data_IF_164543530638
#
_entry.id   IF_164543530638
#
_cell.length_a   1.000
_cell.length_b   1.000
_cell.length_c   1.000
_cell.angle_alpha   90.00
_cell.angle_beta   90.00
_cell.angle_gamma   90.00
#
_symmetry.space_group_name_H-M   'P 1'
#
loop_
_entity.id
_entity.type
_entity.pdbx_description
1 polymer ?
#
# COMPACT_ATOMS: atom_id res chain seq x y z
N UNK A 1 -0.42 -4.81 -15.34
CA UNK A 1 -0.10 -3.89 -14.25
C UNK A 1 -1.38 -3.43 -13.75
N UNK A 2 -1.56 -3.36 -12.30
CA UNK A 2 -2.41 -3.03 -11.41
C UNK A 2 -1.72 -2.00 -11.03
N UNK A 3 -3.00 -1.12 -10.29
CA UNK A 3 -2.47 0.22 -9.49
C UNK A 3 -3.52 0.40 -8.52
N UNK A 4 -3.18 -0.12 -6.90
CA UNK A 4 -4.14 -0.70 -6.25
C UNK A 4 -3.43 0.63 -4.97
N UNK A 5 -4.45 1.63 -4.35
CA UNK A 5 -4.50 2.57 -3.57
C UNK A 5 -5.57 2.02 -2.41
N UNK A 6 -5.00 2.44 -1.32
CA UNK A 6 -5.62 1.98 -0.12
C UNK A 6 -5.29 3.21 0.81
N UNK A 7 -6.78 3.79 1.49
CA UNK A 7 -6.69 4.60 2.28
C UNK A 7 -7.59 3.98 3.14
N UNK A 8 -7.81 5.44 4.02
CA UNK A 8 -8.65 5.26 5.25
C UNK A 8 -9.66 6.99 5.66
N UNK A 9 -10.48 6.69 6.51
CA UNK A 9 -11.38 7.96 6.61
C UNK A 9 -10.76 8.66 7.71
N UNK A 10 -10.05 7.87 9.01
CA UNK A 10 -9.32 8.52 9.97
C UNK A 10 -8.41 7.80 10.76
N UNK A 11 -8.00 8.21 11.69
CA UNK A 11 -8.11 7.12 12.53
C UNK A 11 -7.01 6.02 12.50
N UNK A 12 -5.64 5.90 12.02
CA UNK A 12 -5.06 4.73 12.00
C UNK A 12 -5.75 2.85 12.08
N UNK A 13 -6.42 3.08 11.21
CA UNK A 13 -7.33 1.67 11.15
C UNK A 13 -6.15 0.22 10.55
N UNK A 14 -4.92 0.84 9.97
CA UNK A 14 -3.85 -0.03 9.62
C UNK A 14 -3.98 -0.16 8.16
N UNK A 15 -3.77 0.91 7.80
CA UNK A 15 -3.88 0.87 6.01
C UNK A 15 -2.47 0.88 5.68
N UNK A 16 -1.30 1.29 6.29
CA UNK A 16 0.53 0.97 5.91
C UNK A 16 0.46 -0.58 6.56
N UNK A 17 0.04 -0.92 8.00
CA UNK A 17 0.17 -2.61 7.77
C UNK A 17 -0.24 -3.41 6.84
N UNK A 18 -2.07 -3.03 6.69
CA UNK A 18 -2.70 -4.36 5.12
C UNK A 18 -1.61 -3.76 3.50
N UNK A 19 -1.29 -2.46 3.60
CA UNK A 19 -0.23 -2.41 2.01
C UNK A 19 0.89 -3.03 2.46
N UNK A 20 1.54 -3.12 3.53
CA UNK A 20 2.76 -4.22 3.58
C UNK A 20 2.32 -5.65 3.98
N UNK A 21 1.64 -5.78 3.99
CA UNK A 21 0.98 -7.38 4.25
C UNK A 21 0.54 -7.60 3.00
N UNK A 22 -0.15 -6.92 1.99
CA UNK A 22 -0.69 -7.66 0.58
C UNK A 22 1.21 -7.59 0.00
N UNK A 23 1.76 -6.81 0.00
CA UNK A 23 2.88 -6.39 -0.75
C UNK A 23 3.51 -8.01 -0.38
N UNK A 24 4.03 -8.14 1.07
CA UNK A 24 4.89 -9.35 0.99
C UNK A 24 3.49 -10.86 0.79
N UNK A 25 2.96 -10.73 0.58
CA UNK A 25 1.71 -12.01 0.32
C UNK A 25 1.07 -11.58 -1.33
N UNK A 26 1.60 -10.70 -2.13
CA UNK A 26 1.24 -10.38 -3.66
C UNK A 26 1.77 -11.80 -4.42
N UNK A 27 0.59 -12.17 -5.41
CA UNK A 27 1.29 -13.48 -5.93
C UNK A 27 2.09 -13.09 -7.33
N UNK A 28 1.93 -11.55 -8.03
CA UNK A 28 3.03 -11.24 -8.86
C UNK A 28 4.80 -10.21 -8.12
N UNK A 29 5.09 -9.71 -9.19
CA UNK A 29 6.12 -9.07 -8.36
C UNK A 29 5.40 -7.46 -8.43
N UNK A 30 5.86 -6.69 -7.20
CA UNK A 30 4.80 -5.85 -6.69
C UNK A 30 6.09 -4.86 -6.22
N UNK A 31 5.76 -3.52 -6.37
CA UNK A 31 6.11 -2.50 -5.43
C UNK A 31 4.96 -1.52 -4.66
N UNK A 32 5.41 -1.37 -3.42
CA UNK A 32 4.60 -0.54 -2.54
C UNK A 32 4.99 0.66 -2.41
N UNK A 33 4.61 1.42 -2.82
CA UNK A 33 4.51 2.92 -3.12
C UNK A 33 4.13 3.92 -1.43
N UNK A 34 4.91 4.35 -0.37
CA UNK A 34 4.29 4.87 0.92
C UNK A 34 4.59 6.08 0.75
N UNK A 35 3.05 6.52 0.27
CA UNK A 35 2.94 7.93 -0.41
C UNK A 35 2.13 8.61 0.71
N UNK A 36 1.83 8.15 1.86
CA UNK A 36 0.94 8.98 2.91
C UNK A 36 2.25 10.36 3.06
N UNK A 37 1.13 11.05 3.06
CA UNK A 37 2.00 12.81 3.05
C UNK A 37 1.99 13.02 4.64
N UNK A 38 1.72 12.57 5.73
CA UNK A 38 2.06 12.74 7.08
C UNK A 38 3.22 12.10 7.49
N UNK A 39 4.04 11.09 6.75
CA UNK A 39 5.39 10.98 6.54
C UNK A 39 5.67 9.29 6.69
N UNK A 40 6.52 8.91 6.56
CA UNK A 40 6.38 7.14 6.23
C UNK A 40 6.75 6.07 7.49
N UNK A 41 5.89 5.80 8.20
CA UNK A 41 5.67 4.73 9.14
C UNK A 41 6.62 3.50 9.33
N UNK A 42 6.95 2.97 7.48
CA UNK A 42 7.79 1.76 7.34
C UNK A 42 9.12 2.17 7.70
N UNK A 43 9.70 3.66 7.69
CA UNK A 43 10.68 3.71 8.28
C UNK A 43 11.44 3.39 9.25
N UNK A 44 10.58 3.75 10.18
CA UNK A 44 10.76 3.88 11.76
C UNK A 44 10.39 2.72 12.43
N UNK A 45 9.21 1.70 11.58
CA UNK A 45 9.66 0.53 11.90
C UNK A 45 9.70 -0.61 11.41
N UNK A 46 8.87 -1.44 10.13
CA UNK A 46 9.17 -2.49 9.59
C UNK A 46 10.92 -2.43 8.63
N UNK A 47 11.13 -1.35 8.43
CA UNK A 47 12.30 -1.18 7.75
C UNK A 47 13.92 -0.37 8.07
N UNK A 48 13.27 -0.43 10.15
CA UNK A 48 14.34 0.16 10.97
C UNK A 48 15.57 -0.44 10.49
N UNK A 49 16.48 0.16 10.69
CA UNK A 49 18.23 -0.61 10.37
C UNK A 49 18.56 -0.48 8.79
N UNK A 50 17.47 -0.13 8.02
CA UNK A 50 17.80 -0.17 6.07
C UNK A 50 18.82 1.14 6.36
N UNK A 51 18.85 1.27 4.55
CA UNK A 51 19.44 2.77 4.32
C UNK A 51 18.64 2.87 3.90
N UNK A 52 17.93 3.74 4.41
CA UNK A 52 16.81 4.91 3.83
C UNK A 52 16.46 6.29 3.70
N UNK A 53 18.37 6.73 4.15
CA UNK A 53 18.46 7.97 4.00
C UNK A 53 18.68 8.41 2.45
N UNK A 54 18.68 7.85 1.18
CA UNK A 54 19.08 7.98 -0.04
C UNK A 54 17.68 7.43 -0.71
N UNK A 55 16.73 6.80 -0.38
CA UNK A 55 15.98 5.74 -0.91
C UNK A 55 14.65 5.80 -0.24
N UNK A 56 14.25 6.91 -0.93
CA UNK A 56 12.52 7.33 -0.05
C UNK A 56 11.71 8.30 -0.89
N UNK A 57 10.67 8.72 -0.89
CA UNK A 57 9.94 9.46 -1.92
C UNK A 57 10.33 10.70 -2.05
N UNK A 58 11.03 11.28 -1.05
CA UNK A 58 11.21 12.67 -1.07
C UNK A 58 13.05 12.65 -2.11
N UNK A 59 13.35 12.25 -2.22
CA UNK A 59 14.41 11.23 -3.15
C UNK A 59 13.97 11.66 -4.59
N UNK A 60 12.96 10.87 -4.74
CA UNK A 60 12.23 10.81 -5.97
C UNK A 60 11.58 12.09 -6.41
N UNK A 61 11.03 12.67 -5.45
CA UNK A 61 10.78 14.07 -6.08
C UNK A 61 11.49 14.92 -6.22
N UNK A 62 12.46 14.95 -5.40
CA UNK A 62 14.33 15.77 -5.96
C UNK A 62 14.42 15.44 -7.69
N UNK A 63 13.85 14.23 -8.00
CA UNK A 63 15.05 13.93 -9.62
C UNK A 63 13.73 14.27 -10.54
N UNK A 64 12.21 15.25 -10.69
CA UNK A 64 11.52 15.41 -10.88
C UNK A 64 12.20 16.60 -11.97
N UNK A 65 12.78 17.28 -11.34
CA UNK A 65 12.95 18.74 -12.39
C UNK A 65 14.41 18.57 -13.39
N UNK A 66 14.63 17.05 -13.08
CA UNK A 66 15.71 16.75 -14.62
C UNK A 66 15.32 15.57 -14.89
N UNK A 67 13.65 15.58 -15.25
CA UNK A 67 12.80 14.19 -15.76
C UNK A 67 12.96 13.09 -14.51
N UNK A 68 11.73 11.90 -14.74
CA UNK A 68 11.56 11.41 -13.52
C UNK A 68 11.45 10.03 -14.78
N UNK A 69 12.05 8.99 -14.68
CA UNK A 69 12.20 7.20 -15.06
C UNK A 69 11.65 6.26 -14.18
N UNK A 70 11.49 5.09 -15.06
CA UNK A 70 11.46 3.99 -14.33
C UNK A 70 12.66 3.67 -13.25
N UNK A 71 13.94 3.73 -14.12
CA UNK A 71 15.14 3.53 -13.42
C UNK A 71 15.40 4.59 -11.87
N UNK A 72 15.29 5.71 -12.16
CA UNK A 72 15.29 6.52 -10.60
C UNK A 72 14.05 6.04 -9.67
N UNK A 73 13.56 5.53 -9.91
CA UNK A 73 12.15 4.89 -8.77
C UNK A 73 13.12 3.76 -8.56
N UNK A 74 13.39 2.90 -8.94
CA UNK A 74 13.62 1.64 -8.89
C UNK A 74 15.06 1.55 -7.99
N UNK A 75 15.92 2.78 -8.08
CA UNK A 75 17.34 3.16 -7.53
C UNK A 75 16.87 3.50 -5.93
N UNK A 76 16.17 4.44 -5.79
CA UNK A 76 15.07 4.37 -4.80
C UNK A 76 14.42 3.64 -3.84
N UNK A 77 14.08 2.20 -4.24
CA UNK A 77 13.26 1.35 -3.52
C UNK A 77 14.41 -0.12 -2.78
N UNK A 78 13.68 -0.55 -1.82
CA UNK A 78 14.50 -1.42 -1.13
C UNK A 78 13.57 -2.98 -1.30
N UNK A 79 14.46 -4.04 -1.22
CA UNK A 79 14.18 -5.04 -1.71
C UNK A 79 13.21 -5.71 -0.59
N UNK A 80 12.26 -6.46 -0.18
CA UNK A 80 11.46 -7.14 1.03
C UNK A 80 11.76 -8.48 0.94
N UNK A 81 12.55 -8.88 -0.02
CA UNK A 81 12.55 -10.50 -0.40
C UNK A 81 14.18 -10.62 -1.37
N UNK A 82 15.25 -10.09 -0.75
CA UNK A 82 16.50 -10.50 -1.30
C UNK A 82 16.77 -11.51 -1.06
N UNK A 83 17.42 -12.50 -2.57
CA UNK A 83 17.67 -11.44 -3.63
C UNK A 83 17.17 -11.74 -4.51
N UNK A 84 15.59 -12.11 -4.54
CA UNK A 84 14.95 -12.33 -5.62
C UNK A 84 14.25 -10.92 -6.08
N UNK A 85 13.67 -9.94 -5.64
CA UNK A 85 13.74 -8.55 -5.93
C UNK A 85 12.49 -8.11 -6.62
N UNK A 86 11.55 -9.41 -6.14
CA UNK A 86 10.12 -9.33 -6.78
C UNK A 86 8.97 -8.73 -5.84
N UNK A 87 9.43 -8.15 -4.52
CA UNK A 87 8.59 -7.23 -3.25
C UNK A 87 9.86 -6.51 -3.30
N UNK A 88 9.31 -4.75 -3.73
CA UNK A 88 9.75 -3.97 -3.56
C UNK A 88 9.07 -2.72 -2.22
N UNK A 89 10.02 -1.73 -1.89
CA UNK A 89 8.87 -0.83 -1.11
C UNK A 89 9.54 0.37 -1.68
N UNK A 90 9.37 1.46 -1.60
CA UNK A 90 9.84 2.74 -2.07
C UNK A 90 9.27 3.28 -0.63
N UNK A 91 10.23 3.26 0.35
CA UNK A 91 9.88 4.51 1.51
C UNK A 91 9.01 4.95 1.51
N UNK A 92 8.41 6.16 2.30
CA UNK A 92 7.99 7.07 2.41
C UNK A 92 8.52 8.32 2.91
N UNK A 93 7.59 9.68 3.23
CA UNK A 93 8.37 10.87 3.10
C UNK A 93 9.38 10.34 4.47
N UNK A 94 10.43 11.33 4.78
CA UNK A 94 11.32 11.45 6.29
C UNK A 94 9.96 11.88 7.05
N UNK A 95 9.42 12.81 6.78
CA UNK A 95 8.93 13.43 8.08
C UNK A 95 7.62 14.06 7.53
N UNK A 96 6.28 14.87 7.86
CA UNK A 96 5.24 15.77 7.38
C UNK A 96 5.35 16.28 6.63
N UNK A 97 6.65 17.43 6.94
CA UNK A 97 6.87 18.49 6.61
C UNK A 97 6.80 18.33 5.01
N UNK A 98 7.13 17.61 4.49
CA UNK A 98 7.65 17.66 2.64
C UNK A 98 6.04 16.87 2.01
N UNK A 99 5.21 17.10 2.47
CA UNK A 99 4.08 16.44 1.69
C UNK A 99 3.79 17.33 0.81
N UNK A 100 3.73 18.79 1.09
CA UNK A 100 3.34 19.59 0.32
C UNK A 100 4.01 19.50 -1.37
N UNK A 101 5.25 19.24 -0.89
CA UNK A 101 6.08 19.06 -2.40
C UNK A 101 5.87 17.59 -3.42
N UNK A 102 4.85 16.82 -2.80
CA UNK A 102 4.80 15.96 -3.85
C UNK A 102 3.58 15.71 -4.56
N UNK A 103 2.94 17.39 -4.75
CA UNK A 103 1.81 17.37 -5.63
C UNK A 103 2.43 17.22 -6.91
N UNK A 104 3.77 17.96 -7.15
CA UNK A 104 4.37 17.73 -8.24
C UNK A 104 4.90 16.73 -8.94
N UNK A 105 5.14 15.74 -7.99
CA UNK A 105 5.52 14.80 -8.52
C UNK A 105 4.44 13.88 -9.12
N UNK A 106 3.31 14.06 -8.54
CA UNK A 106 2.33 12.64 -8.79
C UNK A 106 2.44 12.57 -10.32
N UNK A 107 2.16 13.18 -11.07
CA UNK A 107 1.96 12.92 -12.62
C UNK A 107 3.04 12.73 -13.27
N UNK A 108 4.17 12.75 -13.06
CA UNK A 108 5.99 12.24 -13.88
C UNK A 108 5.88 10.85 -13.05
N UNK A 109 5.35 10.75 -11.81
CA UNK A 109 5.08 9.39 -11.13
C UNK A 109 4.53 8.19 -11.85
N UNK A 110 3.32 9.04 -12.27
CA UNK A 110 2.43 7.78 -13.13
C UNK A 110 3.23 7.51 -14.68
N UNK A 111 3.40 9.10 -14.91
CA UNK A 111 3.99 8.61 -16.57
C UNK A 111 5.34 7.75 -15.98
N UNK A 112 6.46 7.45 -15.27
CA UNK A 112 7.14 6.61 -15.24
C UNK A 112 6.66 5.35 -14.52
N UNK A 113 5.85 5.46 -14.36
CA UNK A 113 5.11 4.11 -13.50
C UNK A 113 4.13 3.13 -14.96
N UNK A 114 3.78 4.24 -15.79
CA UNK A 114 3.34 3.59 -16.94
C UNK A 114 4.26 2.76 -17.99
N UNK A 115 5.39 3.45 -17.49
CA UNK A 115 6.54 2.43 -18.81
C UNK A 115 7.01 1.42 -17.77
N UNK A 116 6.89 1.12 -16.93
CA UNK A 116 7.18 -0.29 -16.09
C UNK A 116 6.16 -1.37 -16.62
N UNK A 117 5.20 -0.73 -17.43
CA UNK A 117 4.59 -2.17 -18.38
C UNK A 117 5.20 -2.94 -19.20
N UNK A 118 6.84 -2.12 -19.90
CA UNK A 118 7.02 -2.80 -20.75
C UNK A 118 8.70 -3.47 -19.95
N UNK A 119 9.39 -4.89 -20.18
CA UNK A 119 10.24 -5.26 -20.17
C UNK A 119 11.39 -3.95 -19.98
N UNK A 120 11.80 -3.67 -18.95
CA UNK A 120 12.72 -2.92 -18.48
C UNK A 120 14.09 -3.81 -17.80
N UNK A 121 15.33 -3.88 -17.98
CA UNK A 121 16.73 -3.87 -17.05
C UNK A 121 16.82 -4.26 -15.89
N UNK A 122 15.93 -3.15 -15.60
CA UNK A 122 16.01 -2.61 -14.38
C UNK A 122 14.10 -3.56 -13.63
N UNK A 123 13.76 -4.03 -14.30
CA UNK A 123 12.40 -4.17 -13.38
C UNK A 123 12.08 -5.30 -14.73
N UNK A 124 12.34 -6.70 -13.90
CA UNK A 124 12.56 -7.91 -14.59
C UNK A 124 11.25 -8.51 -15.72
N UNK A 125 10.18 -7.69 -15.04
CA UNK A 125 8.85 -8.33 -15.25
C UNK A 125 7.70 -6.96 -14.96
N UNK A 126 6.21 -7.18 -15.53
CA UNK A 126 5.49 -6.32 -15.25
C UNK A 126 4.83 -6.50 -13.75
N UNK A 127 5.29 -4.90 -13.16
CA UNK A 127 5.43 -4.76 -11.71
C UNK A 127 4.02 -4.10 -11.14
N UNK A 128 3.00 -4.54 -10.27
CA UNK A 128 1.53 -4.31 -9.95
C UNK A 128 2.41 -3.25 -8.40
N UNK A 129 1.44 -2.43 -9.05
CA UNK A 129 1.56 -1.47 -7.98
C UNK A 129 0.63 -1.08 -6.60
N UNK A 130 1.03 -1.02 -5.58
CA UNK A 130 0.06 -1.04 -4.32
C UNK A 130 0.70 0.31 -3.30
N UNK A 131 -0.23 1.24 -3.31
CA UNK A 131 0.08 2.95 -2.95
C UNK A 131 -0.50 2.59 -1.44
N UNK A 132 0.17 3.16 -0.35
CA UNK A 132 -0.14 3.64 0.97
C UNK A 132 -0.84 5.28 0.89
N UNK A 133 -2.04 5.39 0.59
CA UNK A 133 -1.86 7.00 0.65
C UNK A 133 -2.39 7.76 2.21
N UNK A 134 -2.30 6.66 3.26
CA UNK A 134 -2.88 6.73 4.75
C UNK A 134 -4.25 7.67 4.63
N UNK A 135 -4.43 8.79 5.13
CA UNK A 135 -5.85 9.21 5.72
C UNK A 135 -6.48 10.22 4.31
N UNK A 136 -7.59 10.35 3.97
CA UNK A 136 -8.11 10.46 3.19
C UNK A 136 -8.07 12.36 3.91
N UNK A 137 -8.29 12.99 4.74
CA UNK A 137 -8.94 14.12 5.28
C UNK A 137 -7.38 15.20 5.51
N UNK A 138 -6.24 14.48 5.07
CA UNK A 138 -5.02 14.62 4.67
C UNK A 138 -5.10 16.27 3.57
N UNK A 139 -4.34 17.16 3.92
CA UNK A 139 -4.48 18.14 2.67
C UNK A 139 -3.70 17.81 1.49
N UNK A 140 -2.71 16.57 1.91
CA UNK A 140 -2.02 16.76 1.01
C UNK A 140 -2.11 15.19 0.26
N UNK A 141 -3.20 14.90 0.46
CA UNK A 141 -3.43 13.41 -0.06
C UNK A 141 -3.21 13.20 -1.55
N UNK A 142 -2.81 12.24 -2.10
CA UNK A 142 -2.14 11.94 -3.29
C UNK A 142 -3.17 11.26 -4.09
N UNK A 143 -4.34 12.69 -4.74
CA UNK A 143 -5.19 12.34 -5.22
C UNK A 143 -5.17 11.71 -6.85
N UNK A 144 -3.99 12.38 -7.55
CA UNK A 144 -3.83 12.07 -8.35
C UNK A 144 -3.39 10.64 -8.76
N UNK A 145 -2.85 10.16 -7.38
CA UNK A 145 -2.85 8.09 -7.96
C UNK A 145 -3.74 7.82 -7.56
N UNK A 146 -4.97 8.17 -6.36
CA UNK A 146 -6.38 7.72 -6.28
C UNK A 146 -6.92 7.93 -7.52
N UNK A 147 -6.72 9.26 -8.13
CA UNK A 147 -7.79 9.19 -9.54
C UNK A 147 -7.22 8.46 -10.67
N UNK A 148 -5.89 7.83 -10.86
CA UNK A 148 -5.32 6.99 -12.17
C UNK A 148 -5.38 5.77 -11.75
N UNK A 149 -5.97 4.90 -10.07
CA UNK A 149 -6.24 3.81 -9.55
C UNK A 149 -6.89 2.82 -10.48
N UNK A 150 -6.89 1.63 -10.56
CA UNK A 150 -7.24 0.74 -10.70
C UNK A 150 -8.61 0.31 -9.85
N UNK A 151 -8.18 0.13 -8.42
CA UNK A 151 -8.65 -0.23 -7.53
C UNK A 151 -8.68 1.08 -6.51
N UNK A 152 -9.49 1.17 -5.48
CA UNK A 152 -9.37 1.80 -4.10
C UNK A 152 -9.59 1.26 -3.57
N UNK A 153 -9.22 1.09 -2.21
CA UNK A 153 -9.36 0.02 -0.96
C UNK A 153 -9.67 1.06 0.18
N UNK A 154 -10.71 1.31 0.29
CA UNK A 154 -10.88 1.61 2.06
C UNK A 154 -10.63 1.02 3.37
N UNK A 155 -9.46 0.83 3.55
CA UNK A 155 -9.08 0.32 5.19
C UNK A 155 -10.53 0.84 5.94
N UNK A 156 -11.12 -0.52 7.00
CA UNK A 156 -12.04 -0.01 7.70
C UNK A 156 -12.25 -1.30 8.24
N UNK A 157 -12.15 -1.07 9.78
CA UNK A 157 -12.38 -1.81 11.03
C UNK A 157 -13.96 -2.10 10.83
N UNK A 158 -14.05 -3.33 11.43
CA UNK A 158 -15.46 -3.62 12.03
C UNK A 158 -15.95 -3.16 13.30
N UNK A 159 -15.40 -2.31 13.49
CA UNK A 159 -16.65 -1.09 14.61
C UNK A 159 -17.06 0.14 14.31
N UNK A 160 -18.36 0.35 15.43
CA UNK A 160 -18.82 1.17 14.74
C UNK A 160 -18.64 2.93 14.51
N UNK A 161 -17.31 3.09 15.09
CA UNK A 161 -16.27 4.17 15.30
C UNK A 161 -16.07 4.22 13.58
N UNK A 162 -15.34 3.44 13.09
CA UNK A 162 -14.64 3.47 11.80
C UNK A 162 -15.43 3.09 10.74
N UNK A 163 -16.78 2.54 11.09
CA UNK A 163 -17.77 2.44 9.71
C UNK A 163 -18.72 3.69 9.52
N UNK A 164 -19.07 4.59 10.91
CA UNK A 164 -19.95 5.65 10.72
C UNK A 164 -18.60 6.54 9.81
N UNK A 165 -17.12 6.41 10.74
CA UNK A 165 -16.18 7.89 9.82
C UNK A 165 -16.24 7.49 8.67
N UNK A 166 -15.73 6.20 7.76
CA UNK A 166 -15.78 5.84 6.56
C UNK A 166 -17.18 6.27 5.78
N UNK A 167 -17.91 6.36 6.28
CA UNK A 167 -19.53 6.78 5.03
C UNK A 167 -19.52 8.01 4.63
N UNK A 168 -19.04 9.10 4.99
CA UNK A 168 -18.79 10.41 4.18
C UNK A 168 -17.68 10.29 3.65
N UNK A 169 -16.81 9.72 3.85
CA UNK A 169 -15.26 9.71 3.10
C UNK A 169 -15.52 8.70 1.48
N UNK A 170 -16.43 7.64 1.66
CA UNK A 170 -16.58 6.49 1.10
C UNK A 170 -17.56 7.59 -0.20
N UNK A 171 -18.71 8.55 0.19
CA UNK A 171 -19.50 9.07 -0.85
C UNK A 171 -18.70 9.57 -1.67
N UNK A 172 -17.77 10.80 -0.74
CA UNK A 172 -16.55 11.42 -1.60
C UNK A 172 -15.73 10.97 -2.24
N UNK A 173 -15.47 9.82 -2.16
CA UNK A 173 -14.41 8.94 -2.94
C UNK A 173 -15.12 8.80 -4.26
N UNK A 174 -16.46 8.08 -3.92
CA UNK A 174 -17.21 7.63 -5.21
C UNK A 174 -17.63 8.86 -6.00
N UNK A 175 -18.20 10.10 -5.48
CA UNK A 175 -18.48 11.40 -6.11
C UNK A 175 -17.02 11.88 -7.41
N UNK A 176 -15.95 11.73 -6.58
CA UNK A 176 -14.56 11.94 -6.73
C UNK A 176 -14.40 10.92 -7.91
N UNK A 177 -14.26 9.78 -7.93
CA UNK A 177 -13.99 9.04 -9.14
C UNK A 177 -14.88 9.10 -10.22
N UNK A 178 -16.40 9.12 -9.63
CA UNK A 178 -17.45 9.30 -10.62
C UNK A 178 -17.09 9.89 -11.65
N UNK A 179 -15.86 11.47 -11.26
CA UNK A 179 -15.53 12.16 -12.30
C UNK A 179 -14.99 12.43 -13.02
N UNK A 180 -14.00 11.12 -12.90
CA UNK A 180 -12.90 10.27 -13.48
C UNK A 180 -13.18 10.32 -15.29
N UNK A 181 -12.68 10.81 -16.64
CA UNK A 181 -12.83 10.01 -18.02
C UNK A 181 -12.11 8.80 -18.26
N UNK A 182 -13.07 8.31 -18.66
CA UNK A 182 -12.34 6.87 -18.90
C UNK A 182 -12.64 5.41 -18.56
N UNK A 183 -11.81 5.04 -17.78
CA UNK A 183 -12.10 3.99 -16.72
C UNK A 183 -11.67 4.04 -15.63
N UNK A 184 -12.89 4.54 -14.66
CA UNK A 184 -12.91 4.90 -13.26
C UNK A 184 -12.49 3.79 -12.39
N UNK A 185 -11.99 3.72 -11.29
CA UNK A 185 -11.36 2.96 -10.26
C UNK A 185 -12.33 2.38 -9.91
N UNK A 186 -12.29 0.97 -9.11
CA UNK A 186 -13.35 0.11 -8.74
C UNK A 186 -13.21 0.71 -7.07
N UNK A 187 -14.18 0.99 -6.61
CA UNK A 187 -14.28 1.54 -5.29
C UNK A 187 -14.76 0.12 -4.20
N UNK A 188 -14.25 -0.10 -3.25
CA UNK A 188 -14.60 -1.20 -2.52
C UNK A 188 -13.36 -1.08 -1.25
N UNK A 189 -13.97 -1.69 -0.10
CA UNK A 189 -13.19 -1.74 1.33
C UNK A 189 -12.21 -3.16 1.87
N UNK A 190 -11.48 -3.02 2.48
CA UNK A 190 -11.18 -4.43 2.82
C UNK A 190 -11.05 -3.81 4.62
N UNK A 191 -11.52 -4.86 5.09
CA UNK A 191 -12.34 -5.08 6.12
C UNK A 191 -11.20 -5.67 7.30
N UNK A 192 -11.32 -4.90 8.33
CA UNK A 192 -10.32 -5.63 9.36
C UNK A 192 -11.40 -6.21 10.83
N UNK A 193 -11.58 -6.58 10.56
CA UNK A 193 -12.51 -7.58 11.48
C UNK A 193 -11.98 -7.70 13.31
N UNK A 194 -11.73 -6.49 13.95
CA UNK A 194 -11.54 -6.24 14.98
C UNK A 194 -13.13 -6.22 16.16
N UNK A 195 -13.78 -5.71 15.57
CA UNK A 195 -14.97 -5.45 16.36
C UNK A 195 -16.34 -6.45 15.94
N UNK A 196 -17.23 -6.26 16.90
CA UNK A 196 -18.58 -6.55 16.48
C UNK A 196 -19.37 -6.97 15.45
N UNK A 197 -19.11 -5.76 14.53
CA UNK A 197 -19.90 -5.62 13.27
C UNK A 197 -19.30 -6.93 12.30
N UNK A 198 -20.18 -7.39 11.41
CA UNK A 198 -20.10 -8.78 10.57
C UNK A 198 -19.48 -7.78 9.03
N UNK A 199 -18.99 -8.42 8.02
CA UNK A 199 -18.51 -7.96 6.87
C UNK A 199 -19.84 -7.78 6.19
N UNK A 200 -21.30 -8.36 6.65
CA UNK A 200 -22.18 -8.37 5.86
C UNK A 200 -23.03 -6.53 5.86
N UNK A 201 -22.49 -6.07 7.70
CA UNK A 201 -23.00 -5.24 7.93
C UNK A 201 -22.42 -3.22 7.43
N UNK A 202 -21.00 -4.12 7.09
CA UNK A 202 -20.24 -3.06 6.66
C UNK A 202 -20.99 -2.67 4.87
N UNK A 203 -21.32 -3.54 4.38
CA UNK A 203 -22.21 -3.04 2.80
C UNK A 203 -23.14 -1.77 3.35
N UNK A 204 -23.52 -1.12 4.82
CA UNK A 204 -24.26 0.14 4.90
C UNK A 204 -23.38 0.92 4.59
N UNK A 205 -21.89 1.05 4.78
CA UNK A 205 -20.91 2.12 4.16
C UNK A 205 -21.38 2.50 2.74
N UNK A 206 -21.73 1.51 2.03
CA UNK A 206 -21.90 1.94 0.94
C UNK A 206 -21.03 1.39 -0.10
N UNK A 207 -20.17 0.35 -0.07
CA UNK A 207 -18.76 -0.34 -0.57
C UNK A 207 -18.96 -1.74 -0.50
N UNK A 208 -18.65 -2.22 -1.18
CA UNK A 208 -18.17 -4.35 -1.06
C UNK A 208 -17.31 -4.14 -0.65
N UNK A 209 -17.33 -5.03 0.05
CA UNK A 209 -16.09 -5.94 0.72
C UNK A 209 -14.91 -6.47 0.16
N UNK A 210 -14.06 -6.34 -0.60
CA UNK A 210 -13.22 -6.81 -1.37
C UNK A 210 -12.52 -7.93 -0.63
N UNK A 211 -12.09 -7.54 0.05
CA UNK A 211 -10.78 -7.91 1.32
C UNK A 211 -11.15 -8.42 2.80
N UNK A 212 -11.17 -9.19 3.13
CA UNK A 212 -11.16 -9.22 4.82
C UNK A 212 -9.66 -9.70 5.47
N UNK A 213 -9.70 -9.00 6.83
CA UNK A 213 -8.40 -9.31 7.01
C UNK A 213 -8.53 -9.16 8.99
N UNK A 214 -8.16 -10.91 9.10
CA UNK A 214 -8.24 -10.77 11.02
C UNK A 214 -7.52 -9.42 11.32
N UNK A 215 -8.20 -9.21 12.79
CA UNK A 215 -7.13 -8.71 13.24
C UNK A 215 -6.53 -9.21 14.35
N UNK A 216 -4.98 -9.09 14.31
CA UNK A 216 -4.15 -9.79 14.90
C UNK A 216 -2.89 -8.72 15.25
N UNK A 217 -2.95 -8.37 16.38
CA UNK A 217 -2.89 -7.51 17.28
C UNK A 217 -0.89 -7.83 17.09
N UNK A 218 -0.75 -9.27 17.24
CA UNK A 218 0.95 -9.84 16.87
C UNK A 218 1.65 -9.63 15.39
N UNK A 219 0.81 -10.17 14.60
CA UNK A 219 1.16 -10.28 13.46
C UNK A 219 1.44 -8.07 12.78
N UNK A 220 0.43 -7.64 13.55
CA UNK A 220 1.00 -6.48 13.08
C UNK A 220 1.54 -5.62 14.12
N UNK A 221 1.90 -5.86 15.16
CA UNK A 221 2.94 -5.67 15.76
C UNK A 221 4.75 -6.11 14.74
N UNK A 222 4.92 -7.89 14.36
CA UNK A 222 5.51 -7.67 13.23
C UNK A 222 6.12 -7.09 12.29
N UNK A 223 4.66 -6.92 11.63
CA UNK A 223 4.80 -5.99 10.56
C UNK A 223 5.21 -4.08 11.21
N UNK A 224 4.78 -3.71 11.97
CA UNK A 224 5.67 -2.43 12.74
C UNK A 224 7.00 -2.54 12.81
N UNK A 225 7.02 -3.34 13.82
CA UNK A 225 8.21 -3.46 14.73
C UNK A 225 9.50 -3.65 13.43
N UNK A 226 10.30 -3.36 13.86
CA UNK A 226 11.35 -4.31 12.91
C UNK A 226 11.61 -5.36 13.16
N UNK A 227 12.25 -6.25 13.17
CA UNK A 227 12.90 -7.28 13.26
C UNK A 227 13.88 -7.25 14.09
N UNK A 228 14.25 -7.57 15.66
CA UNK A 228 15.81 -7.52 16.09
C UNK A 228 16.40 -7.80 15.09
N UNK A 229 17.59 -6.67 15.48
CA UNK A 229 18.66 -7.02 15.07
C UNK A 229 19.35 -8.32 15.04
N UNK A 230 19.66 -8.99 13.96
CA UNK A 230 20.40 -10.55 13.74
C UNK A 230 21.19 -10.03 14.94
N UNK A 231 21.62 -10.79 16.07
CA UNK A 231 22.41 -10.63 16.81
C UNK A 231 23.87 -11.58 16.43
N UNK A 232 24.72 -10.74 15.53
CA UNK A 232 26.20 -11.61 15.12
C UNK A 232 26.59 -12.43 16.74
N UNK A 233 26.48 -13.37 16.24
CA UNK A 233 26.19 -14.26 17.13
C UNK A 233 28.63 -14.48 17.22
N UNK A 234 28.63 -13.45 18.28
CA UNK A 234 30.10 -14.14 18.67
C UNK A 234 30.21 -15.33 19.19
N UNK A 235 30.80 -16.45 18.37
CA UNK A 235 31.21 -17.74 18.82
C UNK A 235 31.47 -17.81 20.21
N UNK A 236 30.46 -18.76 20.52
CA UNK A 236 30.13 -19.33 22.04
C UNK A 236 28.58 -19.89 22.11
N UNK A 237 29.28 -21.57 22.26
CA UNK A 237 28.24 -22.30 22.58
C UNK A 237 26.48 -22.05 23.50
N UNK A 238 25.28 -23.08 23.25
CA UNK A 238 24.32 -22.82 24.14
C UNK A 238 23.22 -23.18 23.13
N UNK A 239 23.35 -24.46 22.84
CA UNK A 239 21.67 -24.64 22.01
C UNK A 239 20.55 -24.76 22.87
N UNK A 240 19.45 -23.57 22.69
CA UNK A 240 17.78 -23.54 23.02
C UNK A 240 16.80 -23.57 22.49
N UNK A 241 16.35 -25.04 22.45
CA UNK A 241 15.06 -24.96 21.50
C UNK A 241 14.71 -24.20 20.30
N UNK A 242 14.51 -25.08 19.48
CA UNK A 242 13.79 -24.69 18.13
C UNK A 242 12.08 -24.09 17.87
N UNK A 243 11.88 -23.44 18.12
CA UNK A 243 10.86 -22.62 18.28
C UNK A 243 9.94 -22.96 16.60
N UNK A 244 8.76 -23.46 16.83
CA UNK A 244 8.19 -24.44 15.57
C UNK A 244 8.34 -23.07 14.80
N UNK A 245 7.40 -23.86 13.70
CA UNK A 245 7.26 -22.55 11.98
C UNK A 245 6.52 -21.79 12.50
N UNK A 246 6.32 -20.39 11.82
CA UNK A 246 5.57 -19.46 12.35
C UNK A 246 4.06 -19.92 11.37
N UNK A 247 2.61 -20.13 11.82
CA UNK A 247 1.51 -20.22 10.92
C UNK A 247 1.62 -19.68 9.82
N UNK A 248 1.69 -19.57 9.03
CA UNK A 248 0.93 -18.61 7.51
C UNK A 248 -0.15 -18.20 7.69
N UNK A 249 0.15 -16.64 7.60
CA UNK A 249 -0.81 -15.45 7.76
C UNK A 249 -1.94 -15.81 6.36
N UNK A 250 -3.02 -16.20 6.77
CA UNK A 250 -4.24 -16.88 6.39
C UNK A 250 -3.88 -15.88 4.71
N UNK A 251 -4.31 -16.81 3.69
CA UNK A 251 -4.08 -16.38 2.31
C UNK A 251 -5.39 -14.97 2.18
N UNK A 252 -5.14 -14.00 1.74
CA UNK A 252 -5.59 -12.66 1.52
C UNK A 252 -6.19 -13.09 -0.16
N UNK A 253 -7.33 -12.99 -0.21
CA UNK A 253 -8.17 -13.91 -1.50
C UNK A 253 -7.90 -12.57 -2.43
N UNK A 254 -7.29 -12.01 -3.03
CA UNK A 254 -7.46 -10.86 -4.32
C UNK A 254 -8.00 -11.88 -5.54
N UNK A 255 -9.27 -10.71 -5.72
CA UNK A 255 -10.23 -11.23 -6.36
C UNK A 255 -9.36 -10.83 -7.83
N UNK A 256 -9.45 -12.68 -8.21
CA UNK A 256 -9.43 -12.60 -9.63
C UNK A 256 -10.67 -12.14 -10.91
N UNK A 257 -10.07 -11.16 -11.41
CA UNK A 257 -10.34 -10.43 -12.33
C UNK A 257 -11.90 -9.78 -11.83
N UNK A 258 -11.88 -8.73 -12.39
CA UNK A 258 -13.70 -7.57 -12.47
C UNK A 258 -13.75 -8.50 -13.70
N UNK A 259 -14.99 -8.79 -13.45
CA UNK A 259 -16.08 -9.56 -14.60
C UNK A 259 -16.40 -7.84 -15.52
N UNK A 260 -15.55 -8.69 -16.86
CA UNK A 260 -16.27 -7.89 -17.97
C UNK A 260 -17.32 -7.45 -17.84
N UNK A 261 -18.63 -6.47 -17.82
CA UNK A 261 -19.55 -6.73 -18.35
C UNK A 261 -19.57 -6.38 -19.98
N UNK A 262 -20.16 -7.65 -20.87
CA UNK A 262 -20.61 -7.28 -21.84
C UNK A 262 -21.55 -6.34 -22.63
N UNK A 263 -20.79 -5.71 -22.96
CA UNK A 263 -21.97 -4.93 -23.57
C UNK A 263 -22.75 -5.28 -24.60
N UNK A 264 -24.47 -5.48 -24.12
CA UNK A 264 -25.56 -6.00 -25.19
C UNK A 264 -25.25 -4.83 -26.14
N UNK A 265 -25.26 -4.94 -27.83
CA UNK A 265 -25.97 -4.00 -28.47
C UNK A 265 -26.86 -4.47 -28.78
N UNK A 266 -27.69 -3.46 -28.83
CA UNK A 266 -28.94 -3.29 -29.75
C UNK A 266 -29.40 -2.22 -30.50
#
# INVERSE_FOLDING_TARGET
VMLLCLTSAKGSPGVTTTALALTLTWPRPVLLVEADPAGGDLRSGFLQGADTAHRNLLEVAHTVRHGLDAADIAARCLALDPPERTRLVLPGLPGPFHGAGLRALWPRFLDALAHLKVRDPVWPAPVDVVVDCGRMDHPHMPWRLVEAADVVAVVVRTTLRSVLAAQPHVEHLRATLGQVTGRPAALVAAAITEGSYSVGELRAVGVDVAATLPHDPVAARVLSXAPPPATRSGRGAGAVGAGGPARPVGAVAVPARCPHRGGRAA
#
